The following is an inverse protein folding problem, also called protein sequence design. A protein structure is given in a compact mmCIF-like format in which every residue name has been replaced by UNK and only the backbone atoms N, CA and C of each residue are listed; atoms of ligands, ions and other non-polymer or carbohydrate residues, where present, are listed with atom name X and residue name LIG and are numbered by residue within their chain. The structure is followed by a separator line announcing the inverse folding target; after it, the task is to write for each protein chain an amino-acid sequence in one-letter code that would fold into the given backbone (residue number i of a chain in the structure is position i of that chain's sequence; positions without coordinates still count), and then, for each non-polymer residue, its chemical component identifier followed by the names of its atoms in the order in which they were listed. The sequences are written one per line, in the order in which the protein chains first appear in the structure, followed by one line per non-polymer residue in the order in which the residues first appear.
data_IF_531018456759
#
_entry.id   IF_531018456759
#
_cell.length_a   1.000
_cell.length_b   1.000
_cell.length_c   1.000
_cell.angle_alpha   90.00
_cell.angle_beta   90.00
_cell.angle_gamma   90.00
#
_symmetry.space_group_name_H-M   'P 1'
#
loop_
_entity.id
_entity.type
_entity.pdbx_description
1 polymer ?
#
# COMPACT_ATOMS: atom_id res chain seq x y z
N UNK A 1 66.55 -31.67 -28.18
CA UNK A 1 66.38 -30.11 -28.65
C UNK A 1 64.61 -29.66 -29.64
N UNK A 2 64.30 -29.61 -29.06
CA UNK A 2 62.97 -29.64 -29.95
C UNK A 2 62.06 -27.86 -29.56
N UNK A 3 62.10 -27.12 -31.01
CA UNK A 3 61.41 -25.83 -31.09
C UNK A 3 60.06 -25.31 -30.48
N UNK A 4 60.18 -24.38 -29.71
CA UNK A 4 58.69 -23.60 -29.23
C UNK A 4 57.76 -23.65 -30.31
N UNK A 5 56.71 -23.88 -30.31
CA UNK A 5 55.61 -23.16 -31.38
C UNK A 5 54.51 -22.19 -30.59
N UNK A 6 54.70 -21.10 -30.48
CA UNK A 6 54.26 -19.95 -30.18
C UNK A 6 52.85 -20.13 -30.77
N UNK A 7 51.39 -20.26 -30.20
CA UNK A 7 49.85 -19.70 -30.75
C UNK A 7 49.53 -18.62 -29.78
N UNK A 8 48.98 -17.97 -30.35
CA UNK A 8 48.64 -16.53 -29.80
C UNK A 8 47.20 -16.83 -28.78
N UNK A 9 46.94 -15.88 -28.21
CA UNK A 9 46.16 -16.07 -26.53
C UNK A 9 44.84 -15.24 -28.02
N UNK A 10 43.27 -16.27 -28.25
CA UNK A 10 42.53 -15.62 -28.46
C UNK A 10 41.64 -14.68 -27.82
N UNK A 11 41.89 -13.60 -27.66
CA UNK A 11 40.95 -12.96 -26.41
C UNK A 11 39.79 -12.38 -27.38
N UNK A 12 38.70 -12.57 -26.67
CA UNK A 12 37.12 -12.30 -27.50
C UNK A 12 36.77 -10.78 -26.70
N UNK A 13 36.67 -9.81 -27.46
CA UNK A 13 35.70 -8.94 -26.70
C UNK A 13 34.06 -9.43 -26.13
N UNK A 14 33.85 -9.31 -25.04
CA UNK A 14 32.39 -9.21 -24.42
C UNK A 14 32.08 -7.73 -25.09
N UNK A 15 30.67 -7.66 -25.85
CA UNK A 15 30.16 -6.79 -25.97
C UNK A 15 29.19 -6.55 -24.96
N UNK A 16 29.70 -5.40 -24.03
CA UNK A 16 28.92 -4.82 -23.20
C UNK A 16 27.90 -4.58 -23.81
N UNK A 17 26.04 -5.02 -23.40
CA UNK A 17 25.08 -4.54 -23.79
C UNK A 17 24.77 -3.43 -23.31
N UNK A 18 24.38 -2.41 -23.26
CA UNK A 18 23.76 -1.85 -22.30
C UNK A 18 22.16 -1.81 -22.07
N UNK A 19 21.94 -2.69 -20.90
CA UNK A 19 20.41 -2.66 -20.52
C UNK A 19 20.02 -0.98 -21.04
N UNK A 20 19.27 -0.59 -21.58
CA UNK A 20 18.30 0.40 -21.62
C UNK A 20 16.93 -0.33 -21.45
N UNK A 21 16.44 -0.31 -20.16
CA UNK A 21 15.43 -0.44 -19.72
C UNK A 21 14.45 0.53 -20.49
N UNK A 22 13.17 -0.37 -20.90
CA UNK A 22 12.37 0.72 -21.77
C UNK A 22 11.57 1.79 -21.38
N UNK A 23 11.57 3.19 -21.56
CA UNK A 23 11.18 4.34 -20.79
C UNK A 23 9.80 4.33 -20.38
N UNK A 24 8.96 3.37 -21.23
CA UNK A 24 7.40 3.61 -20.45
C UNK A 24 6.80 3.23 -19.56
N UNK A 25 7.76 2.71 -18.54
CA UNK A 25 7.35 2.12 -17.51
C UNK A 25 7.66 3.11 -16.48
N UNK A 26 8.69 3.95 -16.62
CA UNK A 26 8.77 5.28 -15.85
C UNK A 26 8.28 6.36 -16.27
N UNK A 27 7.46 6.07 -17.62
CA UNK A 27 6.54 7.39 -17.44
C UNK A 27 5.63 6.62 -16.95
N UNK A 28 4.90 5.41 -16.77
CA UNK A 28 3.79 5.38 -16.38
C UNK A 28 3.23 5.81 -14.73
N UNK A 29 4.74 6.01 -13.99
CA UNK A 29 4.99 5.99 -12.68
C UNK A 29 5.07 7.91 -12.73
N UNK A 30 5.50 8.47 -13.44
CA UNK A 30 5.51 9.85 -13.60
C UNK A 30 4.22 10.68 -13.07
N UNK A 31 3.15 10.49 -13.02
CA UNK A 31 1.93 10.92 -12.86
C UNK A 31 1.70 10.77 -11.49
N UNK A 32 1.88 9.48 -10.68
CA UNK A 32 1.62 9.22 -9.31
C UNK A 32 2.17 10.28 -8.28
N UNK A 33 0.99 10.86 -7.16
CA UNK A 33 1.32 11.13 -5.96
C UNK A 33 1.93 10.39 -5.10
N UNK A 34 2.97 10.74 -4.44
CA UNK A 34 3.13 9.80 -2.66
C UNK A 34 2.83 10.40 -1.82
N UNK A 35 2.26 9.57 -0.68
CA UNK A 35 1.98 9.82 0.51
C UNK A 35 2.73 8.75 1.41
N UNK A 36 2.77 9.49 3.15
CA UNK A 36 3.73 8.36 3.76
C UNK A 36 2.52 7.42 4.74
N UNK A 37 3.33 6.89 4.33
CA UNK A 37 2.16 5.25 5.18
C UNK A 37 2.79 4.95 6.70
N UNK A 38 2.20 5.10 7.55
CA UNK A 38 2.59 4.33 8.57
C UNK A 38 3.15 2.43 8.26
N UNK A 39 4.03 1.96 8.50
CA UNK A 39 3.74 1.06 8.73
C UNK A 39 4.05 0.05 9.78
N UNK A 40 4.98 0.52 10.84
CA UNK A 40 5.19 -0.82 12.43
C UNK A 40 4.34 -1.24 12.34
N UNK A 41 3.20 -0.31 12.54
CA UNK A 41 1.88 -1.35 13.26
C UNK A 41 1.19 -2.58 12.47
N UNK A 42 1.98 -2.54 10.82
CA UNK A 42 1.40 -3.63 10.34
C UNK A 42 2.49 -4.45 10.22
N UNK A 43 3.69 -4.59 10.73
CA UNK A 43 5.02 -5.33 10.68
C UNK A 43 4.85 -5.94 11.85
N UNK A 44 4.17 -5.35 13.09
CA UNK A 44 3.67 -5.72 14.34
C UNK A 44 2.50 -7.12 14.40
N UNK A 45 2.15 -6.95 13.37
CA UNK A 45 0.86 -7.84 13.06
C UNK A 45 -0.22 -7.02 13.25
N UNK A 46 -0.68 -5.77 13.48
CA UNK A 46 -2.14 -5.28 13.85
C UNK A 46 -2.86 -5.22 13.09
N UNK A 47 -3.07 -5.97 11.18
CA UNK A 47 -4.01 -5.86 10.46
C UNK A 47 -4.75 -7.51 11.43
N UNK A 48 -3.92 -7.81 11.87
CA UNK A 48 -5.01 -9.19 13.08
C UNK A 48 -6.07 -8.63 13.59
N UNK A 49 -5.85 -7.44 14.07
CA UNK A 49 -6.88 -6.94 14.96
C UNK A 49 -8.76 -6.63 14.35
N UNK A 50 -8.07 -6.35 12.92
CA UNK A 50 -9.55 -6.46 11.84
C UNK A 50 -9.98 -7.63 10.91
N UNK A 51 -11.02 -7.94 12.10
CA UNK A 51 -11.33 -9.25 12.32
C UNK A 51 -12.66 -9.39 11.21
N UNK A 52 -12.72 -10.48 10.35
CA UNK A 52 -13.74 -10.72 9.33
C UNK A 52 -15.04 -11.81 9.38
N UNK A 53 -15.07 -11.96 11.03
CA UNK A 53 -16.50 -12.79 11.59
C UNK A 53 -17.29 -11.43 11.48
N UNK A 54 -18.54 -12.59 12.35
CA UNK A 54 -20.27 -11.44 12.17
C UNK A 54 -20.02 -10.55 13.16
N UNK A 55 -20.08 -9.68 12.65
CA UNK A 55 -20.30 -8.03 13.44
C UNK A 55 -19.20 -7.17 13.61
N UNK A 56 -17.99 -7.77 12.82
CA UNK A 56 -16.81 -7.24 12.66
C UNK A 56 -16.47 -6.46 11.04
N UNK A 57 -16.53 -7.44 10.56
CA UNK A 57 -16.67 -7.70 8.91
C UNK A 57 -16.88 -6.01 8.20
N UNK A 58 -17.98 -5.69 8.49
CA UNK A 58 -18.31 -4.52 7.95
C UNK A 58 -17.50 -3.24 8.58
N UNK A 59 -17.37 -3.15 9.93
CA UNK A 59 -16.31 -1.87 10.70
C UNK A 59 -14.77 -2.36 10.33
N UNK A 60 -14.26 -3.36 9.95
CA UNK A 60 -12.93 -3.71 9.74
C UNK A 60 -12.69 -3.41 8.26
N UNK A 61 -13.29 -3.57 7.38
CA UNK A 61 -13.43 -3.18 6.08
C UNK A 61 -13.69 -1.30 5.96
N UNK A 62 -14.23 -0.93 6.72
CA UNK A 62 -14.84 0.40 6.47
C UNK A 62 -13.40 1.21 7.26
N UNK A 63 -13.07 0.51 8.42
CA UNK A 63 -11.92 0.85 9.18
C UNK A 63 -10.58 0.96 8.33
N UNK A 64 -10.47 0.18 7.69
CA UNK A 64 -9.00 -0.16 6.55
C UNK A 64 -9.26 0.81 5.42
N UNK A 65 -10.35 1.22 4.66
CA UNK A 65 -10.94 2.23 3.82
C UNK A 65 -10.91 3.31 4.40
N UNK A 66 -11.05 4.12 5.41
CA UNK A 66 -10.73 5.14 6.09
C UNK A 66 -9.69 5.47 6.22
N UNK A 67 -8.91 4.50 6.73
CA UNK A 67 -7.20 4.66 6.80
C UNK A 67 -6.42 4.82 5.84
N UNK A 68 -6.79 4.46 4.46
CA UNK A 68 -6.10 4.74 3.20
C UNK A 68 -6.86 5.71 2.56
N UNK A 69 -8.03 6.15 2.97
CA UNK A 69 -8.64 7.60 2.54
C UNK A 69 -7.51 9.02 3.16
N UNK A 70 -7.65 8.50 4.53
CA UNK A 70 -6.58 9.60 5.62
C UNK A 70 -4.89 9.70 5.04
N UNK A 71 -4.55 7.72 4.61
CA UNK A 71 -3.36 8.33 4.58
C UNK A 71 -3.21 9.05 2.61
N UNK A 72 -3.69 9.04 1.69
CA UNK A 72 -3.49 9.67 1.25
C UNK A 72 -4.24 10.99 0.45
N UNK A 73 -5.04 11.65 1.65
CA UNK A 73 -5.23 12.57 1.64
C UNK A 73 -4.57 13.70 3.26
N UNK A 74 -3.10 12.81 2.66
CA UNK A 74 -2.30 14.11 3.87
C UNK A 74 -1.63 14.99 2.55
N UNK A 75 -1.61 16.17 3.23
CA UNK A 75 -1.29 17.21 2.35
C UNK A 75 0.59 16.92 2.06
N UNK A 76 0.73 16.84 0.94
CA UNK A 76 2.28 16.75 0.53
C UNK A 76 2.96 18.45 0.77
N UNK A 77 3.01 19.31 1.58
CA UNK A 77 3.41 20.16 1.91
C UNK A 77 5.04 19.86 1.53
N UNK A 78 5.92 20.91 1.23
CA UNK A 78 7.34 20.85 0.95
C UNK A 78 7.94 21.59 2.45
N UNK A 79 8.18 20.61 3.45
CA UNK A 79 8.96 21.28 4.59
C UNK A 79 10.26 22.09 3.86
N UNK A 80 10.23 23.20 4.22
CA UNK A 80 11.67 24.49 3.96
C UNK A 80 12.38 24.11 4.99
N UNK A 81 12.47 23.92 6.14
CA UNK A 81 13.29 23.90 6.91
C UNK A 81 13.95 22.52 7.57
N UNK A 82 13.73 21.35 7.07
CA UNK A 82 14.74 20.48 7.74
C UNK A 82 14.23 19.85 8.79
N UNK A 83 13.65 20.15 9.49
CA UNK A 83 13.13 19.85 10.70
C UNK A 83 12.09 18.50 10.47
N UNK A 84 12.18 17.57 11.16
CA UNK A 84 10.85 16.26 11.10
C UNK A 84 9.57 16.96 11.83
N UNK A 85 8.95 17.70 10.90
CA UNK A 85 7.61 17.90 11.52
C UNK A 85 6.60 16.89 12.19
N UNK A 86 6.28 17.32 13.30
CA UNK A 86 4.61 16.68 13.32
C UNK A 86 3.85 16.76 12.50
N UNK A 87 3.60 15.67 11.57
CA UNK A 87 2.17 15.59 10.48
C UNK A 87 1.02 16.70 10.97
N UNK A 88 1.01 17.88 9.82
CA UNK A 88 -0.17 18.51 10.37
C UNK A 88 -1.40 17.86 10.13
N UNK A 89 -2.62 17.67 10.79
CA UNK A 89 -4.06 17.02 10.96
C UNK A 89 -4.32 17.17 9.23
N UNK A 90 -5.32 16.07 9.23
CA UNK A 90 -5.61 16.19 8.03
C UNK A 90 -7.46 16.75 8.25
N UNK A 91 -7.92 17.74 7.63
CA UNK A 91 -8.84 18.01 7.70
C UNK A 91 -10.37 17.09 6.54
N UNK A 92 -10.90 16.81 7.31
CA UNK A 92 -12.13 15.92 6.37
C UNK A 92 -13.64 15.71 6.95
N UNK A 93 -14.34 16.46 6.18
CA UNK A 93 -16.03 16.04 6.41
C UNK A 93 -16.40 14.47 6.00
N UNK A 94 -17.37 14.00 6.90
CA UNK A 94 -17.89 12.63 6.01
C UNK A 94 -18.41 13.04 4.60
N UNK A 95 -18.96 14.28 4.01
CA UNK A 95 -18.97 14.33 3.18
C UNK A 95 -17.67 13.46 1.80
N UNK A 96 -16.85 14.29 2.13
CA UNK A 96 -15.89 14.29 1.70
C UNK A 96 -15.19 12.86 1.72
N UNK A 97 -14.98 12.13 3.23
CA UNK A 97 -14.59 10.53 3.46
C UNK A 97 -15.58 10.11 2.38
N UNK A 98 -16.90 10.10 2.33
CA UNK A 98 -17.98 9.44 1.35
C UNK A 98 -17.80 9.33 0.10
N UNK A 99 -17.69 10.50 -0.48
CA UNK A 99 -16.93 10.76 -1.83
C UNK A 99 -15.98 9.71 -2.40
N UNK A 100 -14.49 9.88 -1.36
CA UNK A 100 -13.71 8.87 -1.90
C UNK A 100 -13.60 7.77 -1.38
N UNK A 101 -13.88 7.22 -0.40
CA UNK A 101 -14.08 5.85 -0.04
C UNK A 101 -15.13 5.02 -0.30
N UNK A 102 -16.23 5.48 -0.95
CA UNK A 102 -17.68 5.20 -0.58
C UNK A 102 -18.40 4.28 0.64
N UNK A 103 -17.73 5.13 1.23
CA UNK A 103 -18.65 4.88 2.87
C UNK A 103 -19.97 5.20 2.84
N UNK A 104 -20.69 4.99 3.81
CA UNK A 104 -21.40 5.66 3.96
C UNK A 104 -21.32 6.00 5.78
N UNK A 105 -22.02 7.18 6.23
CA UNK A 105 -21.97 8.15 7.49
C UNK A 105 -21.78 7.13 8.60
N UNK A 106 -23.05 5.54 8.69
CA UNK A 106 -22.67 4.80 9.89
C UNK A 106 -21.34 3.91 9.89
N UNK A 107 -20.63 3.55 8.32
CA UNK A 107 -19.64 2.86 8.51
C UNK A 107 -18.43 3.87 8.66
N UNK A 108 -18.43 5.01 8.18
CA UNK A 108 -17.28 6.22 8.52
C UNK A 108 -17.27 6.11 10.20
N UNK A 109 -18.21 6.10 10.81
CA UNK A 109 -18.47 6.48 12.10
C UNK A 109 -17.77 5.04 13.41
N UNK A 110 -18.48 4.22 12.30
CA UNK A 110 -17.64 2.56 13.27
C UNK A 110 -16.24 2.04 12.63
N UNK A 111 -15.95 2.99 11.47
CA UNK A 111 -14.42 2.59 11.01
C UNK A 111 -13.51 3.31 11.57
N UNK A 112 -13.96 4.49 12.34
CA UNK A 112 -12.99 6.31 12.83
C UNK A 112 -13.18 5.62 14.13
N UNK A 113 -14.02 4.76 15.06
CA UNK A 113 -14.13 4.05 16.12
C UNK A 113 -13.19 3.08 16.23
N UNK A 114 -13.19 2.25 15.15
CA UNK A 114 -12.21 1.12 15.33
C UNK A 114 -10.74 1.62 14.84
N UNK A 115 -10.33 2.64 14.07
CA UNK A 115 -9.01 2.87 14.05
C UNK A 115 -8.72 4.30 15.42
N UNK A 116 -9.45 4.24 16.21
CA UNK A 116 -9.13 5.07 17.40
C UNK A 116 -8.82 3.91 18.42
N UNK A 117 -9.49 2.87 18.48
CA UNK A 117 -10.00 1.50 19.35
C UNK A 117 -7.92 1.39 19.57
N UNK A 118 -7.82 1.08 17.63
CA UNK A 118 -6.50 0.41 17.68
C UNK A 118 -5.18 1.58 17.71
N UNK A 119 -5.71 3.05 18.20
CA UNK A 119 -4.08 3.61 18.40
C UNK A 119 -4.10 4.03 17.05
N UNK A 120 -3.97 4.03 16.17
CA UNK A 120 -3.83 4.06 14.51
C UNK A 120 -4.16 5.94 13.92
N UNK A 121 -5.47 5.82 14.46
CA UNK A 121 -5.80 7.62 14.14
C UNK A 121 -5.99 8.31 15.67
N UNK A 122 -5.80 9.40 15.70
CA UNK A 122 -6.26 10.35 16.64
C UNK A 122 -7.15 11.28 16.01
N UNK A 123 -7.99 12.13 16.90
CA UNK A 123 -9.40 12.93 16.44
C UNK A 123 -9.02 14.84 17.04
N UNK A 124 -8.82 15.61 16.40
CA UNK A 124 -9.00 17.01 17.46
C UNK A 124 -10.55 17.12 16.93
N UNK A 125 -11.09 18.26 18.22
CA UNK A 125 -12.34 18.51 18.18
C UNK A 125 -12.88 18.95 16.82
N UNK A 126 -14.24 18.69 16.64
CA UNK A 126 -15.11 18.94 15.16
C UNK A 126 -14.96 20.79 15.08
N UNK A 127 -13.78 20.89 13.81
CA UNK A 127 -14.32 22.19 13.31
C UNK A 127 -15.68 23.16 13.00
N UNK A 128 -15.99 24.20 12.75
CA UNK A 128 -17.17 24.70 12.02
C UNK A 128 -16.85 24.31 10.75
N UNK A 129 -18.20 23.85 10.12
CA UNK A 129 -18.51 22.74 8.97
C UNK A 129 -18.22 21.59 9.04
N UNK A 130 -18.53 20.77 10.44
CA UNK A 130 -19.03 19.60 10.21
C UNK A 130 -17.60 19.07 9.64
N UNK A 131 -16.23 19.49 10.21
CA UNK A 131 -15.00 19.06 9.63
C UNK A 131 -14.40 18.27 10.47
N UNK A 132 -13.68 17.15 10.77
CA UNK A 132 -13.19 17.10 11.71
C UNK A 132 -11.46 16.80 11.37
N UNK A 133 -10.30 16.97 12.00
CA UNK A 133 -9.20 17.05 12.28
C UNK A 133 -8.83 15.63 12.26
N UNK A 134 -8.17 14.44 11.21
CA UNK A 134 -7.72 13.53 12.11
C UNK A 134 -6.08 13.70 11.71
N UNK A 135 -5.55 12.83 12.79
CA UNK A 135 -4.05 12.65 12.37
C UNK A 135 -3.93 11.18 12.84
N UNK A 136 -2.74 10.90 11.26
CA UNK A 136 -1.95 9.38 11.73
C UNK A 136 -1.01 9.37 12.66
N UNK A 137 -1.46 8.21 13.80
CA UNK A 137 -0.18 8.08 14.39
C UNK A 137 1.26 7.13 13.84
N UNK A 138 1.87 7.16 14.04
CA UNK A 138 3.24 6.43 14.05
C UNK A 138 3.70 7.06 12.72
N UNK A 139 3.69 8.06 12.00
CA UNK A 139 4.36 8.97 11.73
C UNK A 139 5.76 9.79 12.02
N UNK A 140 6.32 9.52 12.93
CA UNK A 140 7.65 9.98 13.38
C UNK A 140 9.11 9.19 12.68
N UNK A 141 10.03 10.19 12.39
CA UNK A 141 11.13 9.99 11.42
C UNK A 141 11.34 8.48 11.97
N UNK A 142 11.14 8.06 13.75
CA UNK A 142 11.89 7.20 13.98
C UNK A 142 11.51 5.90 13.75
N UNK A 143 9.93 5.93 12.87
CA UNK A 143 9.28 4.49 12.88
C UNK A 143 9.25 4.42 10.99
N UNK A 144 8.72 2.70 10.69
CA UNK A 144 9.07 2.72 9.51
C UNK A 144 7.79 2.72 9.33
N UNK A 145 8.02 3.87 7.92
CA UNK A 145 7.24 4.39 7.10
C UNK A 145 7.59 4.41 5.59
N UNK A 146 7.00 4.24 4.74
CA UNK A 146 6.76 3.88 3.22
C UNK A 146 6.20 4.60 2.32
N UNK A 147 6.50 5.26 1.21
CA UNK A 147 5.63 5.97 0.21
C UNK A 147 4.91 5.37 -0.49
N UNK A 148 3.29 5.58 -0.38
CA UNK A 148 2.55 4.69 -0.61
C UNK A 148 2.09 5.57 -2.08
N UNK A 149 2.60 4.93 -3.39
CA UNK A 149 1.77 5.87 -4.76
C UNK A 149 0.19 5.49 -4.89
N UNK A 150 0.05 7.04 -5.17
CA UNK A 150 -1.87 6.98 -5.71
C UNK A 150 -1.85 8.28 -6.79
N UNK A 151 -3.19 7.76 -7.64
CA UNK A 151 -3.36 8.50 -8.48
C UNK A 151 -3.68 10.20 -7.88
N UNK A 152 -3.51 11.17 -8.90
CA UNK A 152 -4.53 12.35 -8.46
C UNK A 152 -5.98 12.58 -8.28
N UNK A 153 -6.76 13.01 -7.17
CA UNK A 153 -7.86 12.53 -7.47
C UNK A 153 -8.71 13.40 -8.04
N UNK A 154 -8.80 13.90 -9.41
CA UNK A 154 -9.49 14.91 -10.22
C UNK A 154 -10.71 14.37 -10.13
N UNK A 155 -11.53 13.04 -9.72
CA UNK A 155 -13.19 13.23 -8.93
C UNK A 155 -13.28 12.91 -7.82
N UNK A 156 -12.48 13.36 -7.25
CA UNK A 156 -12.88 13.13 -5.66
C UNK A 156 -13.00 11.85 -5.06
N UNK A 157 -13.04 10.65 -6.01
CA UNK A 157 -13.08 9.29 -5.48
C UNK A 157 -11.94 8.52 -6.10
N UNK A 158 -11.64 7.22 -5.05
CA UNK A 158 -10.77 6.46 -5.12
C UNK A 158 -11.48 4.91 -5.64
N UNK A 159 -11.28 4.54 -6.36
CA UNK A 159 -12.51 3.69 -7.68
C UNK A 159 -12.16 2.84 -7.24
N UNK A 160 -10.71 2.11 -6.89
CA UNK A 160 -10.61 0.55 -5.76
C UNK A 160 -10.98 0.52 -4.50
N UNK A 161 -11.16 1.44 -3.53
CA UNK A 161 -12.05 1.69 -2.65
C UNK A 161 -13.78 1.55 -2.63
N UNK A 162 -14.00 2.05 -4.00
CA UNK A 162 -15.45 1.73 -4.04
C UNK A 162 -15.57 0.02 -4.71
N UNK A 163 -14.77 -0.20 -5.21
CA UNK A 163 -15.02 -1.57 -5.66
C UNK A 163 -15.23 -2.57 -4.33
N UNK A 164 -14.81 -1.97 -3.31
CA UNK A 164 -14.16 -3.17 -1.86
C UNK A 164 -15.63 -2.99 -1.12
N UNK A 165 -17.13 -3.56 -1.47
CA UNK A 165 -17.97 -3.18 -0.70
C UNK A 165 -17.66 -4.01 0.79
N UNK A 166 -18.29 -3.36 1.72
CA UNK A 166 -17.92 -3.53 3.22
C UNK A 166 -18.79 -5.11 3.77
N UNK A 167 -19.31 -5.69 2.78
CA UNK A 167 -20.19 -6.72 3.14
C UNK A 167 -19.70 -8.36 2.82
N UNK A 168 -18.43 -8.08 2.02
CA UNK A 168 -17.50 -9.68 1.78
C UNK A 168 -15.94 -9.91 2.48
N UNK A 169 -16.29 -10.92 2.77
CA UNK A 169 -14.79 -11.42 3.61
C UNK A 169 -13.83 -11.26 2.11
N UNK A 170 -14.02 -11.53 1.21
CA UNK A 170 -12.53 -11.46 0.31
C UNK A 170 -12.30 -9.93 0.00
N UNK A 171 -13.23 -8.83 -0.11
CA UNK A 171 -12.67 -8.01 0.19
C UNK A 171 -11.88 -7.35 1.53
N UNK A 172 -12.14 -7.49 2.53
CA UNK A 172 -11.27 -7.50 3.71
C UNK A 172 -9.89 -8.04 3.44
N UNK A 173 -9.93 -9.99 3.01
CA UNK A 173 -8.69 -10.09 2.70
C UNK A 173 -7.90 -9.29 1.87
N UNK A 174 -8.98 -8.85 0.39
CA UNK A 174 -7.97 -7.52 -0.38
C UNK A 174 -7.44 -6.46 0.23
N UNK A 175 -8.06 -6.30 1.34
CA UNK A 175 -7.66 -4.62 2.23
C UNK A 175 -6.22 -5.16 2.76
N UNK A 176 -6.14 -6.27 3.76
CA UNK A 176 -5.47 -6.43 4.43
C UNK A 176 -3.91 -6.82 3.56
N UNK A 177 -4.17 -7.90 2.63
CA UNK A 177 -3.28 -8.04 1.59
C UNK A 177 -2.32 -6.61 1.03
N UNK A 178 -3.13 -5.84 0.39
CA UNK A 178 -2.52 -4.62 0.17
C UNK A 178 -1.91 -3.77 0.63
N UNK A 179 -2.39 -3.80 1.77
CA UNK A 179 -1.80 -2.75 2.89
C UNK A 179 -0.32 -3.20 3.24
N UNK A 180 -0.20 -4.67 3.64
CA UNK A 180 0.94 -5.39 3.83
C UNK A 180 2.08 -5.32 2.53
N UNK A 181 1.55 -5.57 1.07
CA UNK A 181 2.11 -5.35 0.02
C UNK A 181 2.98 -3.63 0.59
N UNK A 182 2.12 -2.89 0.54
CA UNK A 182 2.42 -1.78 0.73
C UNK A 182 3.61 -1.28 1.83
N UNK A 183 3.65 -1.55 3.00
CA UNK A 183 4.21 -1.86 4.27
C UNK A 183 5.42 -2.49 4.23
N UNK A 184 5.53 -3.62 2.84
CA UNK A 184 7.06 -4.49 3.04
C UNK A 184 7.89 -3.43 1.64
N UNK A 185 7.33 -2.62 1.13
CA UNK A 185 8.15 -1.34 0.77
C UNK A 185 8.22 -2.26 -0.96
N UNK A 186 8.72 -1.36 -1.77
CA UNK A 186 8.84 -1.89 -3.32
C UNK A 186 10.25 -1.52 -3.37
N UNK A 187 11.03 -2.58 -4.28
CA UNK A 187 12.31 -1.50 -4.91
C UNK A 187 12.19 -0.07 -5.95
N UNK A 188 13.03 0.06 -6.61
CA UNK A 188 12.56 1.65 -7.21
C UNK A 188 11.87 1.06 -8.69
N UNK A 189 11.50 0.18 -9.18
CA UNK A 189 10.75 -0.38 -10.07
C UNK A 189 8.81 -0.85 -9.30
N UNK A 190 8.67 -0.71 -7.82
CA UNK A 190 7.27 -0.95 -7.22
C UNK A 190 7.21 -2.20 -6.80
N UNK A 191 8.48 -2.72 -7.24
CA UNK A 191 8.55 -4.10 -6.98
C UNK A 191 8.29 -4.75 -5.77
N UNK A 192 7.48 -5.40 -5.14
CA UNK A 192 7.38 -6.19 -3.68
C UNK A 192 7.35 -7.73 -3.92
N UNK A 193 8.40 -8.59 -2.82
CA UNK A 193 7.79 -9.87 -2.72
C UNK A 193 7.06 -10.16 -1.81
N UNK A 194 6.16 -10.69 -1.64
CA UNK A 194 4.94 -11.71 -0.74
C UNK A 194 5.48 -12.90 -0.53
N UNK A 195 5.79 -13.36 0.74
CA UNK A 195 6.13 -14.69 1.48
C UNK A 195 4.66 -14.84 2.09
N UNK A 196 3.86 -15.93 1.24
CA UNK A 196 2.31 -16.12 1.82
C UNK A 196 2.77 -16.85 3.45
N UNK A 197 3.47 -17.25 4.08
CA UNK A 197 3.47 -17.96 5.11
C UNK A 197 3.50 -16.47 5.79
N UNK A 198 4.14 -15.79 5.53
CA UNK A 198 4.82 -14.52 6.60
C UNK A 198 3.21 -13.48 6.57
N UNK A 199 2.61 -13.78 5.28
CA UNK A 199 1.35 -12.17 5.19
C UNK A 199 0.28 -13.29 5.77
N UNK A 200 0.49 -14.87 5.81
CA UNK A 200 -0.85 -14.99 6.63
C UNK A 200 -0.51 -15.34 8.30
N UNK A 201 0.31 -15.15 8.88
CA UNK A 201 0.43 -14.42 9.90
C UNK A 201 0.36 -13.42 10.38
N UNK A 202 1.17 -12.05 9.43
CA UNK A 202 0.58 -11.37 10.16
C UNK A 202 -0.88 -10.45 10.17
N UNK A 203 -1.81 -11.46 8.95
CA UNK A 203 -2.98 -10.74 8.28
C UNK A 203 -4.00 -11.45 9.46
N UNK A 204 -3.59 -13.06 9.83
CA UNK A 204 -4.36 -13.85 10.26
C UNK A 204 -5.47 -14.66 9.43
N UNK A 205 -4.94 -14.55 7.91
CA UNK A 205 -5.57 -14.69 6.68
C UNK A 205 -4.95 -16.15 6.63
N UNK A 206 -5.48 -17.09 5.66
CA UNK A 206 -5.31 -18.25 5.27
C UNK A 206 -4.72 -18.23 3.71
N UNK A 207 -3.67 -19.05 3.21
CA UNK A 207 -2.86 -19.01 1.92
C UNK A 207 -4.13 -18.89 0.39
N UNK A 208 -5.18 -19.49 0.94
CA UNK A 208 -6.36 -19.75 -0.25
C UNK A 208 -6.75 -18.33 -0.29
N UNK A 209 -7.02 -17.92 1.04
CA UNK A 209 -7.45 -16.02 0.73
C UNK A 209 -6.44 -15.09 0.69
N UNK A 210 -5.08 -15.36 0.78
CA UNK A 210 -4.29 -14.35 0.15
C UNK A 210 -3.68 -14.32 -1.16
N UNK A 211 -3.96 -15.53 -1.56
CA UNK A 211 -4.05 -15.99 -3.08
C UNK A 211 -5.47 -15.52 -3.82
N UNK A 212 -5.92 -15.56 -3.29
CA UNK A 212 -7.32 -15.26 -3.52
C UNK A 212 -7.31 -13.36 -3.69
N UNK A 213 -7.16 -13.05 -2.94
CA UNK A 213 -6.81 -11.51 -2.40
C UNK A 213 -5.51 -10.89 -3.39
N UNK A 214 -4.56 -11.55 -3.73
CA UNK A 214 -3.95 -11.03 -4.47
C UNK A 214 -4.60 -11.17 -5.98
N UNK A 215 -5.34 -12.04 -6.87
CA UNK A 215 -6.21 -11.93 -7.81
C UNK A 215 -7.35 -11.09 -7.89
N UNK A 216 -7.83 -10.63 -6.47
CA UNK A 216 -8.55 -9.58 -6.51
C UNK A 216 -7.83 -8.47 -6.72
N UNK A 217 -6.75 -7.71 -6.31
CA UNK A 217 -6.22 -6.94 -6.33
C UNK A 217 -5.74 -6.50 -7.97
N UNK A 218 -5.28 -7.63 -8.45
CA UNK A 218 -4.84 -7.10 -10.21
C UNK A 218 -6.49 -7.12 -10.70
N UNK A 219 -7.48 -7.65 -10.35
CA UNK A 219 -8.74 -7.40 -11.18
C UNK A 219 -8.92 -5.99 -10.72
N UNK A 220 -8.56 -5.47 -9.42
CA UNK A 220 -8.87 -3.65 -8.93
C UNK A 220 -7.84 -2.77 -9.64
N UNK A 221 -6.72 -3.94 -10.73
CA UNK A 221 -5.85 -2.68 -10.75
C UNK A 221 -4.79 -1.89 -9.95
N UNK A 222 -4.62 -2.61 -8.71
CA UNK A 222 -3.65 -1.69 -7.90
C UNK A 222 -2.40 -2.96 -7.92
N UNK A 223 -2.22 -4.37 -8.15
CA UNK A 223 -0.98 -4.87 -8.71
C UNK A 223 -1.50 -5.57 -10.32
N UNK A 224 0.45 -5.94 -10.25
CA UNK A 224 0.75 -6.51 -11.68
C UNK A 224 1.32 -7.88 -11.30
N UNK A 225 1.08 -9.14 -11.69
CA UNK A 225 2.11 -10.39 -11.39
C UNK A 225 3.23 -9.76 -12.10
N UNK A 226 4.11 -10.67 -11.37
CA UNK A 226 5.66 -10.57 -12.51
C UNK A 226 6.12 -11.91 -12.41
N UNK A 227 6.61 -12.30 -13.59
CA UNK A 227 7.90 -13.44 -13.93
C UNK A 227 8.40 -13.71 -12.74
N UNK A 228 8.03 -14.95 -11.20
CA UNK A 228 9.02 -15.37 -10.28
C UNK A 228 9.99 -16.20 -10.93
N UNK A 229 11.35 -15.77 -10.84
CA UNK A 229 12.41 -16.84 -11.21
C UNK A 229 12.52 -18.01 -10.21
N UNK A 230 12.02 -17.95 -9.49
CA UNK A 230 12.36 -18.97 -8.19
C UNK A 230 10.58 -19.74 -8.14
N UNK A 231 10.94 -21.39 -8.17
CA UNK A 231 10.09 -22.44 -8.10
C UNK A 231 9.32 -22.28 -7.11
N UNK A 232 9.89 -22.03 -5.60
CA UNK A 232 8.82 -21.92 -4.48
C UNK A 232 7.71 -21.03 -4.32
N UNK A 233 6.85 -22.17 -4.59
CA UNK A 233 5.36 -21.89 -4.89
C UNK A 233 5.03 -20.49 -3.58
N UNK A 234 5.13 -20.29 -2.55
CA UNK A 234 5.06 -19.51 -1.84
C UNK A 234 5.55 -17.89 -1.47
N UNK A 235 6.40 -17.66 -2.80
CA UNK A 235 7.24 -16.71 -2.88
C UNK A 235 6.31 -15.77 -4.34
N UNK A 236 5.43 -14.29 -4.09
CA UNK A 236 4.82 -13.79 -4.85
C UNK A 236 5.78 -12.59 -5.55
N UNK A 237 6.15 -12.48 -6.78
CA UNK A 237 6.44 -11.25 -7.22
C UNK A 237 5.96 -10.14 -7.43
N UNK A 238 5.09 -9.10 -7.23
CA UNK A 238 4.10 -8.37 -8.10
C UNK A 238 4.76 -7.25 -8.19
N UNK A 239 4.60 -5.86 -9.24
CA UNK A 239 4.28 -4.65 -8.98
C UNK A 239 3.15 -4.45 -8.48
N UNK A 240 3.40 -2.94 -7.02
CA UNK A 240 2.14 -2.19 -6.89
C UNK A 240 1.99 -1.17 -7.95
N UNK A 241 0.55 -0.79 -8.00
CA UNK A 241 0.33 0.55 -8.92
C UNK A 241 -0.20 1.24 -8.34
N UNK A 242 -0.29 2.88 -8.51
CA UNK A 242 -1.00 3.56 -7.81
C UNK A 242 -2.32 3.27 -7.44
N UNK A 243 -3.04 3.43 -6.24
CA UNK A 243 -4.28 3.84 -5.82
C UNK A 243 -4.82 4.68 -6.49
N UNK A 244 -6.09 4.37 -7.40
CA UNK A 244 -7.00 5.05 -7.93
C UNK A 244 -8.03 4.81 -7.22
#
# INVERSE_FOLDING_TARGET
MHPELLHPTDVRPRLDRPRIAPPEAMARMRDGRTARLPTGWIQDGGLRAFRGDAGYLGRSIAALKLYLTLVVSQDAGPNADGQAPIPAPIPMSYERIAALSGLSDPLICAGKRALIDQGLVTTADERPGGTIAYRLVGLRPSVAVVDLLHAPQECGRIDALHRLTCRKAPNLAALKTYLLLCADGGDPDGVVSLDIDAASRLTQTSHVKISAALLALQGLGLAEPLASPLRSGDHRRLRLLPLR
#
